data_IF_151133744403
#
_entry.id   IF_151133744403
#
_cell.length_a   1.000
_cell.length_b   1.000
_cell.length_c   1.000
_cell.angle_alpha   90.00
_cell.angle_beta   90.00
_cell.angle_gamma   90.00
#
_symmetry.space_group_name_H-M   'P 1'
#
loop_
_entity.id
_entity.type
_entity.pdbx_description
1 polymer ?
#
# COMPACT_ATOMS: atom_id res chain seq x y z
N UNK A 1 -8.61 29.93 14.38
CA UNK A 1 -9.92 30.23 14.27
C UNK A 1 -10.72 29.30 14.25
N UNK A 2 -11.43 27.95 14.74
CA UNK A 2 -11.98 27.39 13.76
C UNK A 2 -13.32 27.85 13.22
N UNK A 3 -14.03 28.52 13.94
CA UNK A 3 -15.17 29.46 13.87
C UNK A 3 -15.53 30.67 12.73
N UNK A 4 -13.89 30.80 12.62
CA UNK A 4 -13.74 32.37 11.52
C UNK A 4 -13.21 31.39 9.88
N UNK A 5 -12.94 30.46 10.48
CA UNK A 5 -12.05 29.25 9.26
C UNK A 5 -10.99 30.20 9.07
N UNK A 6 -9.92 30.65 10.08
CA UNK A 6 -9.19 31.98 9.51
C UNK A 6 -7.66 31.43 10.42
N UNK A 7 -6.73 31.45 10.05
CA UNK A 7 -5.12 31.81 10.55
C UNK A 7 -4.94 32.79 11.32
N UNK A 8 -5.35 32.60 12.70
CA UNK A 8 -4.73 34.20 13.83
C UNK A 8 -3.32 34.07 13.72
N UNK A 9 -2.61 35.08 13.43
CA UNK A 9 -1.35 35.34 14.09
C UNK A 9 -0.37 34.45 13.73
N UNK A 10 0.99 34.05 13.85
CA UNK A 10 1.88 33.57 13.42
C UNK A 10 2.63 32.39 13.46
N UNK A 11 3.04 30.89 13.03
CA UNK A 11 2.70 29.65 13.44
C UNK A 11 4.57 30.09 14.54
N UNK A 12 4.06 29.15 15.56
CA UNK A 12 5.20 28.99 16.39
C UNK A 12 6.15 27.39 16.62
N UNK A 13 7.10 27.24 16.60
CA UNK A 13 7.59 25.74 17.27
C UNK A 13 7.01 25.44 18.54
N UNK A 14 6.19 24.39 18.94
CA UNK A 14 6.12 24.01 20.01
C UNK A 14 7.13 23.13 20.29
N UNK A 15 7.72 21.81 19.86
CA UNK A 15 8.57 21.07 20.22
C UNK A 15 9.70 20.79 19.16
N UNK A 16 10.86 19.77 19.45
CA UNK A 16 11.98 19.24 18.41
C UNK A 16 12.11 18.27 18.77
N UNK A 17 11.30 17.27 19.18
CA UNK A 17 11.20 15.71 19.49
C UNK A 17 11.92 15.41 20.57
N UNK A 18 11.62 13.74 21.11
CA UNK A 18 11.70 13.19 22.01
C UNK A 18 12.84 12.75 21.81
N UNK A 19 13.06 12.26 20.90
CA UNK A 19 14.63 11.57 20.21
C UNK A 19 15.70 12.38 19.93
N UNK A 20 16.79 11.94 18.95
CA UNK A 20 17.40 12.71 18.27
C UNK A 20 17.26 11.69 16.78
N UNK A 21 16.61 10.84 16.81
CA UNK A 21 15.91 10.29 15.39
C UNK A 21 15.90 11.30 14.41
N UNK A 22 15.40 12.85 14.53
CA UNK A 22 15.36 13.66 13.49
C UNK A 22 13.54 13.20 12.77
N UNK A 23 13.45 14.11 11.36
CA UNK A 23 12.51 13.76 10.94
C UNK A 23 10.99 13.50 11.89
N UNK A 24 10.74 14.85 12.38
CA UNK A 24 10.06 14.99 13.60
C UNK A 24 8.59 15.05 12.88
N UNK A 25 7.18 14.27 12.62
CA UNK A 25 6.24 15.07 12.45
C UNK A 25 5.25 14.30 12.52
N UNK A 26 3.85 14.69 12.14
CA UNK A 26 2.18 13.69 12.22
C UNK A 26 2.07 14.18 14.19
N UNK A 27 1.89 15.49 14.10
CA UNK A 27 1.99 16.02 15.47
C UNK A 27 0.33 15.94 15.66
N UNK A 28 0.18 14.74 17.36
CA UNK A 28 -0.96 14.98 17.71
C UNK A 28 -1.28 15.75 19.32
N UNK A 29 -1.90 16.56 19.12
CA UNK A 29 -2.20 17.60 20.04
C UNK A 29 -2.98 17.24 21.07
N UNK A 30 -3.25 16.71 22.36
CA UNK A 30 -4.06 16.52 22.86
C UNK A 30 -4.51 16.90 24.36
N UNK A 31 -5.62 17.37 25.29
CA UNK A 31 -5.48 17.31 26.45
C UNK A 31 -5.85 16.46 27.44
N UNK A 32 -5.11 15.89 28.55
CA UNK A 32 -5.68 15.01 29.73
C UNK A 32 -5.43 15.66 31.40
N UNK A 33 -6.59 15.86 32.01
CA UNK A 33 -6.45 16.63 32.78
C UNK A 33 -5.57 17.51 33.36
N UNK A 34 -4.22 18.03 33.65
CA UNK A 34 -3.85 19.49 33.64
C UNK A 34 -2.58 19.34 32.65
N UNK A 35 -2.60 18.65 31.50
CA UNK A 35 -1.31 18.34 30.92
C UNK A 35 -2.39 18.45 29.65
N UNK A 36 -1.39 18.90 28.53
CA UNK A 36 -1.12 18.93 26.77
C UNK A 36 -0.46 18.17 26.57
N UNK A 37 -0.46 17.24 26.12
CA UNK A 37 0.42 15.95 25.74
C UNK A 37 0.35 16.53 23.99
N UNK A 38 1.75 16.54 23.46
CA UNK A 38 2.27 15.85 21.67
C UNK A 38 2.66 14.95 21.76
N UNK A 39 2.02 13.92 20.48
CA UNK A 39 2.65 12.63 20.04
C UNK A 39 3.26 13.00 18.75
N UNK A 40 4.20 12.57 18.76
CA UNK A 40 4.61 12.56 17.28
C UNK A 40 5.39 11.27 16.71
N UNK A 41 5.70 11.50 15.04
CA UNK A 41 6.52 10.26 14.93
C UNK A 41 8.31 11.05 14.28
N UNK A 42 8.89 9.65 14.81
CA UNK A 42 10.51 10.41 14.87
C UNK A 42 10.88 9.48 13.93
N UNK A 43 12.34 9.89 13.36
CA UNK A 43 13.16 8.74 12.52
C UNK A 43 12.65 8.32 11.30
N UNK A 44 11.90 9.03 10.51
CA UNK A 44 11.59 8.65 9.26
C UNK A 44 10.69 7.70 9.07
N UNK A 45 10.43 7.39 8.00
CA UNK A 45 9.46 5.98 7.64
C UNK A 45 10.44 4.87 7.64
N UNK A 46 11.29 5.07 7.82
CA UNK A 46 12.01 3.38 7.35
C UNK A 46 12.36 2.81 8.99
N UNK A 47 13.47 1.57 8.83
CA UNK A 47 13.39 1.08 10.28
C UNK A 47 13.35 1.57 11.49
N UNK A 48 14.22 3.24 11.35
CA UNK A 48 14.28 3.64 12.55
C UNK A 48 13.12 4.77 13.16
N UNK A 49 12.30 4.39 12.60
CA UNK A 49 10.73 4.79 12.98
C UNK A 49 10.56 4.68 14.49
N UNK A 50 9.15 5.49 14.57
CA UNK A 50 8.90 5.41 16.10
C UNK A 50 7.95 6.49 16.77
N UNK A 51 6.98 5.98 17.08
CA UNK A 51 6.06 7.40 18.73
C UNK A 51 6.87 7.91 19.88
N UNK A 52 6.98 9.38 19.49
CA UNK A 52 7.53 9.75 20.75
C UNK A 52 6.38 10.87 21.58
N UNK A 53 6.90 11.21 22.43
CA UNK A 53 5.53 12.02 23.64
C UNK A 53 6.18 12.87 24.26
N UNK A 54 5.86 13.98 24.51
CA UNK A 54 5.86 15.22 25.52
C UNK A 54 4.59 15.86 26.06
N UNK A 55 4.98 16.46 27.03
CA UNK A 55 3.91 17.28 27.70
C UNK A 55 3.78 18.42 28.29
N UNK A 56 3.07 19.42 28.47
CA UNK A 56 3.42 20.98 28.60
C UNK A 56 2.11 21.11 29.83
N UNK A 57 2.19 22.20 31.00
CA UNK A 57 0.92 22.41 31.49
C UNK A 57 0.02 24.09 30.62
N UNK A 58 0.99 23.80 29.83
CA UNK A 58 0.29 25.19 29.01
C UNK A 58 0.64 24.65 27.32
N UNK A 59 -0.64 24.97 26.48
CA UNK A 59 -0.69 25.04 24.94
C UNK A 59 0.75 25.19 24.57
N UNK A 60 1.41 26.31 24.73
CA UNK A 60 2.56 26.75 24.10
C UNK A 60 3.89 26.51 24.19
N UNK A 61 3.83 25.25 25.64
CA UNK A 61 4.91 24.69 26.35
C UNK A 61 5.31 25.93 27.35
N UNK A 62 6.79 25.16 27.89
CA UNK A 62 7.59 24.45 27.26
C UNK A 62 7.06 22.96 27.62
N UNK A 63 7.54 21.95 26.65
CA UNK A 63 6.67 20.15 26.58
C UNK A 63 8.32 19.91 26.96
N UNK A 64 8.15 19.01 28.29
CA UNK A 64 8.70 18.46 28.76
C UNK A 64 8.66 16.75 27.91
N UNK A 65 10.15 16.35 27.59
CA UNK A 65 10.04 15.12 27.10
C UNK A 65 9.81 13.87 27.94
N UNK A 66 9.09 13.15 27.79
CA UNK A 66 8.84 11.34 27.87
C UNK A 66 10.30 11.20 28.23
N UNK A 67 10.77 10.83 29.88
CA UNK A 67 11.96 10.37 30.15
C UNK A 67 11.89 8.50 28.95
N UNK A 68 11.46 8.00 28.60
CA UNK A 68 11.57 6.49 28.17
C UNK A 68 10.85 7.02 26.47
N UNK A 69 11.37 8.35 26.07
CA UNK A 69 10.65 7.96 24.53
C UNK A 69 12.01 7.23 23.67
N UNK A 70 11.46 6.02 22.39
CA UNK A 70 10.06 6.29 22.10
C UNK A 70 9.68 5.45 22.77
N UNK A 71 7.75 5.78 23.20
CA UNK A 71 6.74 5.42 23.68
C UNK A 71 6.21 4.20 22.47
N UNK A 72 6.34 4.01 21.60
CA UNK A 72 6.71 3.03 20.77
C UNK A 72 7.55 2.96 19.10
N UNK A 73 8.32 1.94 18.79
CA UNK A 73 9.25 1.29 17.81
C UNK A 73 9.10 0.22 17.24
N UNK A 74 10.76 -0.34 16.77
CA UNK A 74 11.00 -1.83 16.28
C UNK A 74 12.55 -1.93 17.24
N UNK A 75 12.59 -0.40 16.93
CA UNK A 75 14.35 -0.53 17.21
C UNK A 75 14.75 0.10 18.54
N UNK A 76 14.86 -0.68 19.93
CA UNK A 76 15.13 -0.26 21.04
C UNK A 76 16.59 0.29 21.07
N UNK A 77 16.33 1.38 21.75
CA UNK A 77 18.26 2.19 22.36
C UNK A 77 17.85 3.30 20.99
N UNK A 78 19.27 3.92 21.21
CA UNK A 78 19.96 5.49 20.48
C UNK A 78 19.96 5.15 19.18
N UNK A 79 19.77 5.77 18.67
CA UNK A 79 20.10 5.79 17.04
C UNK A 79 20.19 7.33 16.45
N UNK A 80 21.33 8.10 16.41
CA UNK A 80 22.05 9.44 15.37
C UNK A 80 21.95 9.37 14.12
N UNK A 81 20.32 9.56 13.60
CA UNK A 81 20.13 9.38 12.50
C UNK A 81 19.80 10.58 11.36
N UNK A 82 20.31 11.98 11.92
CA UNK A 82 19.21 13.20 11.40
C UNK A 82 20.54 13.40 9.93
N UNK A 83 21.47 12.27 9.75
CA UNK A 83 22.54 12.79 8.70
C UNK A 83 22.33 11.13 7.97
N UNK A 84 21.75 10.44 8.09
CA UNK A 84 21.83 9.34 7.20
C UNK A 84 20.46 9.42 5.83
N UNK A 85 20.94 9.72 4.66
CA UNK A 85 20.29 9.76 3.20
C UNK A 85 19.56 8.70 3.40
N UNK A 86 19.70 7.68 3.46
CA UNK A 86 19.43 6.26 3.75
C UNK A 86 18.78 5.77 4.85
N UNK A 87 17.44 6.79 4.99
CA UNK A 87 16.82 6.04 6.54
C UNK A 87 15.52 5.24 6.09
N UNK A 88 15.65 4.97 4.92
CA UNK A 88 14.66 4.07 4.14
C UNK A 88 14.87 2.38 3.81
N UNK A 89 16.48 2.37 4.17
CA UNK A 89 17.12 1.30 3.93
C UNK A 89 17.19 0.95 4.83
N UNK A 90 17.89 -0.92 4.99
CA UNK A 90 17.14 -1.51 6.40
C UNK A 90 18.58 -1.60 7.63
N UNK A 91 19.09 -0.61 7.84
CA UNK A 91 20.69 -0.34 8.74
C UNK A 91 20.12 -0.42 9.95
N UNK A 92 19.05 -0.53 10.43
CA UNK A 92 18.56 -0.46 11.76
C UNK A 92 17.18 -1.98 12.24
N UNK A 93 17.44 -2.69 11.02
CA UNK A 93 16.68 -3.81 11.05
C UNK A 93 16.94 -4.71 12.29
N UNK A 94 15.57 -5.08 13.08
CA UNK A 94 16.07 -5.63 14.79
C UNK A 94 15.42 -7.10 14.31
N UNK A 95 16.50 -7.70 14.39
CA UNK A 95 15.55 -9.31 13.97
C UNK A 95 14.87 -9.97 14.96
N UNK A 96 14.27 -9.23 16.47
CA UNK A 96 13.84 -9.71 17.11
C UNK A 96 12.26 -8.84 17.43
N UNK A 97 11.76 -8.11 16.37
CA UNK A 97 10.64 -7.74 16.21
C UNK A 97 10.33 -8.19 14.86
N UNK A 98 9.34 -8.85 14.50
CA UNK A 98 8.44 -9.31 13.57
C UNK A 98 7.88 -7.71 12.71
N UNK A 99 7.10 -6.67 13.69
CA UNK A 99 6.61 -5.61 13.01
C UNK A 99 7.77 -4.70 13.20
N UNK A 100 8.88 -4.77 11.74
CA UNK A 100 9.68 -3.70 11.45
C UNK A 100 8.66 -1.82 11.32
N UNK A 101 9.65 -1.17 10.92
CA UNK A 101 9.32 0.36 11.05
C UNK A 101 8.14 1.21 11.62
N UNK A 102 7.84 0.53 13.11
CA UNK A 102 6.89 0.84 14.08
C UNK A 102 7.10 2.13 14.38
N UNK A 103 6.09 3.81 13.84
CA UNK A 103 5.86 4.65 14.26
C UNK A 103 4.69 5.30 13.63
N UNK A 104 4.67 6.59 13.88
CA UNK A 104 3.12 7.63 13.50
C UNK A 104 2.22 6.98 14.25
N UNK A 105 2.22 7.38 15.37
CA UNK A 105 1.27 6.56 16.47
C UNK A 105 -0.25 7.82 16.42
N UNK A 106 -1.52 7.09 16.77
CA UNK A 106 -2.26 7.81 17.14
C UNK A 106 -3.35 7.02 18.12
N UNK A 107 -3.65 7.54 19.36
CA UNK A 107 -4.13 6.58 20.51
C UNK A 107 -5.68 7.19 20.85
N UNK A 108 -6.23 6.00 21.33
CA UNK A 108 -7.76 6.35 21.56
C UNK A 108 -8.16 5.83 23.05
N UNK A 109 -8.60 6.23 24.14
CA UNK A 109 -9.35 6.27 25.42
C UNK A 109 -10.05 5.78 24.96
N UNK A 110 -10.80 4.66 25.15
CA UNK A 110 -11.88 3.95 25.24
C UNK A 110 -13.13 4.19 26.59
N UNK A 111 -14.35 4.39 26.35
CA UNK A 111 -15.23 4.66 27.19
C UNK A 111 -15.08 3.80 28.58
N UNK A 112 -14.24 2.85 28.14
CA UNK A 112 -14.30 1.88 29.74
C UNK A 112 -13.07 1.98 30.48
N UNK A 113 -11.93 3.12 29.72
CA UNK A 113 -10.90 3.60 30.75
C UNK A 113 -9.66 2.62 29.89
N UNK A 114 -9.68 1.67 28.74
CA UNK A 114 -8.88 1.09 28.35
C UNK A 114 -8.01 2.08 26.82
N UNK A 115 -7.32 1.99 26.75
CA UNK A 115 -6.19 2.77 26.19
C UNK A 115 -5.59 1.95 24.51
N UNK A 116 -5.90 2.29 23.58
CA UNK A 116 -4.96 1.50 22.74
C UNK A 116 -4.56 2.49 21.49
N UNK A 117 -3.05 2.41 21.23
CA UNK A 117 -2.54 3.50 20.40
C UNK A 117 -2.56 2.59 18.57
N UNK A 118 -2.83 2.80 17.56
CA UNK A 118 -2.64 2.59 16.10
C UNK A 118 -1.17 3.49 15.75
N UNK A 119 -1.03 2.32 14.72
CA UNK A 119 0.51 2.98 14.65
C UNK A 119 0.60 2.03 12.72
N UNK A 120 1.93 2.88 12.25
CA UNK A 120 2.28 2.22 10.83
C UNK A 120 3.56 1.82 11.68
N UNK A 121 3.36 0.06 10.99
CA UNK A 121 4.31 -0.85 10.71
C UNK A 121 4.56 -1.12 9.29
N UNK A 122 5.51 -2.13 8.90
CA UNK A 122 5.82 -2.93 7.56
C UNK A 122 6.61 -4.59 8.42
N UNK A 123 6.21 -5.09 7.78
CA UNK A 123 6.60 -6.81 7.60
C UNK A 123 7.63 -7.57 6.10
N UNK A 124 9.01 -7.37 6.70
CA UNK A 124 9.80 -7.57 5.34
C UNK A 124 10.18 -8.60 5.07
N UNK A 125 10.56 -9.20 3.77
CA UNK A 125 10.90 -10.25 3.45
C UNK A 125 12.19 -10.58 3.86
N UNK A 126 12.75 -11.71 4.90
CA UNK A 126 14.18 -11.85 5.64
C UNK A 126 14.85 -13.11 4.63
N UNK A 127 15.76 -12.63 3.78
CA UNK A 127 16.80 -12.08 4.26
C UNK A 127 17.29 -11.24 3.58
N UNK A 128 15.91 -10.91 2.51
CA UNK A 128 16.24 -9.45 1.98
C UNK A 128 15.87 -8.22 2.36
N UNK A 129 14.97 -8.01 3.51
CA UNK A 129 14.74 -7.04 3.86
C UNK A 129 13.52 -5.60 3.03
N UNK A 130 12.50 -6.51 2.34
CA UNK A 130 12.06 -6.04 1.26
C UNK A 130 10.58 -5.69 1.78
N UNK A 131 9.84 -4.78 1.91
CA UNK A 131 8.62 -4.90 2.12
C UNK A 131 6.97 -5.00 1.45
N UNK A 132 7.44 -5.68 0.69
CA UNK A 132 6.38 -5.61 -0.89
C UNK A 132 4.87 -5.13 -0.28
N UNK A 133 4.14 -6.14 1.21
CA UNK A 133 3.16 -5.13 0.83
C UNK A 133 3.21 -3.63 1.40
N UNK A 134 4.34 -2.75 1.67
CA UNK A 134 4.28 -1.37 1.97
C UNK A 134 3.95 -1.35 3.29
N UNK A 135 3.45 -0.11 3.91
CA UNK A 135 3.11 0.10 4.81
C UNK A 135 1.80 -0.50 5.07
N UNK A 136 1.74 -0.78 6.53
CA UNK A 136 0.53 -1.67 7.21
C UNK A 136 0.20 -0.72 8.63
N UNK A 137 -0.79 -0.70 9.29
CA UNK A 137 -1.57 -0.50 10.56
C UNK A 137 -1.36 -1.52 11.44
N UNK A 138 -0.60 -1.39 12.67
CA UNK A 138 -1.32 -2.23 13.53
C UNK A 138 -1.27 -1.74 14.85
N UNK A 139 -1.83 -2.39 15.98
CA UNK A 139 -2.34 -2.04 17.25
C UNK A 139 -2.08 -2.14 18.41
N UNK A 140 -1.42 -1.34 19.54
CA UNK A 140 -0.78 -1.93 20.81
C UNK A 140 -1.72 -1.07 22.08
N UNK A 141 -1.94 -2.22 22.84
CA UNK A 141 -2.59 -1.95 23.96
C UNK A 141 -1.28 -1.31 24.86
N UNK A 142 -2.34 0.51 25.34
CA UNK A 142 -1.06 1.10 26.28
C UNK A 142 -2.45 1.39 27.65
N UNK A 143 -1.10 2.03 28.74
CA UNK A 143 -1.93 2.11 29.88
C UNK A 143 -1.04 3.34 30.49
N UNK A 144 -1.91 4.22 30.63
CA UNK A 144 -1.59 5.75 31.49
C UNK A 144 -0.66 5.17 32.81
N UNK A 145 0.14 5.53 33.17
CA UNK A 145 0.90 5.41 34.68
C UNK A 145 0.51 6.13 35.80
N UNK A 146 1.09 6.31 36.60
CA UNK A 146 0.62 7.26 37.64
C UNK A 146 1.52 8.08 37.57
N UNK A 147 2.74 8.39 37.26
CA UNK A 147 3.54 9.62 36.69
C UNK A 147 2.75 10.38 35.58
N UNK A 148 1.75 10.04 35.07
CA UNK A 148 1.07 10.34 34.21
C UNK A 148 1.42 10.52 32.48
N UNK A 149 2.31 9.43 32.36
CA UNK A 149 3.13 9.22 30.79
C UNK A 149 2.13 8.08 30.45
N UNK A 150 1.93 7.73 28.77
CA UNK A 150 1.49 6.83 27.92
C UNK A 150 2.41 5.81 28.00
N UNK A 151 2.58 4.29 27.98
CA UNK A 151 3.50 3.10 27.83
C UNK A 151 2.50 2.09 27.01
N UNK A 152 3.42 1.11 26.91
CA UNK A 152 2.59 -0.13 26.37
C UNK A 152 2.47 -1.08 27.88
N UNK A 153 0.99 -1.15 27.43
CA UNK A 153 0.81 -2.22 28.59
C UNK A 153 1.66 -3.41 29.11
N UNK A 154 2.15 -4.36 28.62
CA UNK A 154 3.41 -4.50 29.03
C UNK A 154 4.65 -4.19 29.68
N UNK A 155 4.54 -2.83 29.18
CA UNK A 155 5.73 -1.96 29.80
C UNK A 155 7.22 -1.88 28.75
N UNK A 156 7.10 -2.56 27.73
CA UNK A 156 7.95 -2.47 26.57
C UNK A 156 7.61 -1.11 26.04
N UNK A 157 8.44 -1.16 25.30
CA UNK A 157 7.95 0.34 24.08
C UNK A 157 8.33 -1.15 22.46
N UNK A 158 8.49 -1.82 21.96
CA UNK A 158 8.61 -2.89 20.85
C UNK A 158 7.22 -3.34 20.79
N UNK A 159 7.21 -3.01 19.11
CA UNK A 159 5.41 -3.28 18.79
C UNK A 159 5.22 -4.64 18.82
N UNK A 160 3.98 -5.17 19.16
CA UNK A 160 3.51 -6.62 19.14
C UNK A 160 2.23 -7.39 17.99
N UNK A 161 2.64 -8.23 17.57
CA UNK A 161 1.47 -8.70 16.51
C UNK A 161 0.21 -9.08 17.67
N UNK A 162 0.38 -9.90 18.80
CA UNK A 162 -0.61 -10.53 19.55
C UNK A 162 -0.89 -9.05 20.31
N UNK A 163 -1.76 -8.82 20.10
CA UNK A 163 -2.42 -7.59 21.07
C UNK A 163 -3.46 -8.19 21.78
N UNK A 164 -3.64 -8.08 23.37
CA UNK A 164 -5.22 -8.16 23.98
C UNK A 164 -6.04 -7.25 23.48
N UNK A 165 -7.27 -7.88 22.76
CA UNK A 165 -8.50 -7.37 22.73
C UNK A 165 -8.76 -6.53 23.42
N UNK A 166 -10.35 -5.77 22.97
CA UNK A 166 -11.02 -4.72 23.71
C UNK A 166 -12.11 -4.68 24.53
N UNK A 167 -12.39 -4.83 25.61
CA UNK A 167 -14.00 -5.31 26.24
C UNK A 167 -15.42 -4.64 25.62
N UNK A 168 -14.95 -4.25 24.38
CA UNK A 168 -16.16 -3.01 23.97
C UNK A 168 -16.83 -4.41 22.77
N UNK A 169 -17.76 -4.65 23.11
CA UNK A 169 -18.68 -5.80 22.13
C UNK A 169 -17.52 -5.43 20.55
N UNK A 170 -18.04 -6.70 20.33
CA UNK A 170 -17.37 -6.71 18.75
C UNK A 170 -18.69 -6.35 17.46
N UNK A 171 -18.10 -5.96 17.06
CA UNK A 171 -18.98 -5.22 15.57
C UNK A 171 -18.23 -5.41 14.49
N UNK A 172 -18.88 -6.30 13.41
CA UNK A 172 -18.69 -6.81 12.11
C UNK A 172 -19.00 -5.61 11.57
N UNK A 173 -17.92 -5.49 10.69
CA UNK A 173 -17.45 -4.73 9.44
C UNK A 173 -18.00 -4.97 8.25
N UNK A 174 -18.28 -4.82 7.32
CA UNK A 174 -18.32 -5.03 6.27
C UNK A 174 -16.88 -5.73 5.61
N UNK A 175 -17.06 -6.82 5.03
CA UNK A 175 -16.12 -6.88 4.17
C UNK A 175 -15.90 -6.86 2.93
N UNK A 176 -14.51 -6.48 2.72
CA UNK A 176 -14.39 -5.99 0.98
C UNK A 176 -14.43 -7.01 0.09
N UNK A 177 -15.49 -7.19 -0.86
CA UNK A 177 -15.54 -8.25 -1.77
C UNK A 177 -14.75 -9.18 -2.06
N UNK A 178 -14.19 -10.51 -1.99
CA UNK A 178 -12.78 -11.20 -3.02
C UNK A 178 -13.16 -11.25 -4.14
N UNK A 179 -14.58 -11.30 -4.74
CA UNK A 179 -15.11 -10.86 -5.95
C UNK A 179 -16.04 -9.96 -6.07
N UNK A 180 -16.09 -9.30 -7.50
CA UNK A 180 -16.60 -7.87 -8.00
C UNK A 180 -17.34 -8.14 -9.52
N UNK A 181 -18.20 -8.65 -9.70
CA UNK A 181 -19.05 -8.72 -10.78
C UNK A 181 -19.36 -7.52 -11.81
N UNK A 182 -19.15 -6.62 -10.90
CA UNK A 182 -19.21 -5.21 -11.38
C UNK A 182 -20.75 -5.19 -12.13
N UNK A 183 -21.88 -6.08 -10.90
CA UNK A 183 -23.27 -5.60 -11.72
C UNK A 183 -23.81 -4.24 -10.26
N UNK A 184 -23.31 -4.06 -9.59
CA UNK A 184 -23.56 -2.75 -9.31
C UNK A 184 -23.91 -1.39 -9.90
N UNK A 185 -24.12 -0.60 -9.18
CA UNK A 185 -24.22 1.59 -10.16
C UNK A 185 -23.05 1.84 -9.85
N UNK A 186 -22.35 1.63 -8.89
CA UNK A 186 -20.94 2.56 -8.69
C UNK A 186 -19.95 1.57 -8.50
N UNK A 187 -18.68 2.29 -8.51
CA UNK A 187 -16.95 1.53 -8.65
C UNK A 187 -17.13 1.24 -6.86
N UNK A 188 -17.01 -0.16 -6.57
CA UNK A 188 -16.39 -0.15 -5.44
C UNK A 188 -15.16 0.79 -4.86
N UNK A 189 -15.12 1.35 -3.26
CA UNK A 189 -14.52 2.46 -2.73
C UNK A 189 -12.83 1.46 -2.28
N UNK A 190 -12.53 0.38 -2.97
CA UNK A 190 -11.80 -0.12 -2.93
C UNK A 190 -10.71 -0.56 -3.76
N UNK A 191 -11.33 0.08 -4.64
CA UNK A 191 -10.32 0.16 -5.95
C UNK A 191 -9.52 1.60 -5.76
N UNK A 192 -8.26 1.89 -6.12
CA UNK A 192 -7.33 2.74 -6.29
C UNK A 192 -7.03 2.89 -7.84
N UNK A 193 -6.57 4.00 -8.16
CA UNK A 193 -5.86 4.79 -9.69
C UNK A 193 -4.24 5.59 -8.98
N UNK A 194 -3.75 6.13 -10.04
CA UNK A 194 -2.27 6.27 -9.67
C UNK A 194 -2.71 7.59 -10.08
N UNK A 195 -2.85 8.23 -9.21
CA UNK A 195 -3.00 9.97 -9.11
C UNK A 195 -4.16 10.74 -10.02
N UNK A 196 -5.00 9.60 -10.35
CA UNK A 196 -6.37 10.04 -10.52
C UNK A 196 -7.31 9.52 -10.19
N UNK A 197 -9.03 10.14 -9.69
CA UNK A 197 -10.01 8.80 -9.48
C UNK A 197 -10.47 7.88 -10.32
N UNK A 198 -10.57 7.06 -9.86
CA UNK A 198 -10.82 5.75 -11.10
C UNK A 198 -12.33 6.20 -11.47
N UNK A 199 -13.42 6.73 -11.21
CA UNK A 199 -14.91 7.26 -12.26
C UNK A 199 -14.10 8.09 -13.34
N UNK A 200 -12.83 8.60 -13.34
CA UNK A 200 -12.84 9.15 -14.56
C UNK A 200 -12.74 8.33 -15.45
N UNK A 201 -12.47 6.97 -15.60
CA UNK A 201 -11.79 6.07 -16.68
C UNK A 201 -12.10 4.98 -16.46
N UNK A 202 -12.79 4.65 -15.10
CA UNK A 202 -13.43 3.33 -14.96
C UNK A 202 -15.08 3.20 -15.38
N UNK A 203 -15.98 2.92 -16.12
CA UNK A 203 -17.72 3.08 -15.92
C UNK A 203 -18.23 1.17 -15.63
N UNK A 204 -19.10 1.44 -14.35
CA UNK A 204 -20.06 -0.10 -14.45
C UNK A 204 -21.21 0.25 -14.87
N UNK A 205 -21.61 1.35 -15.71
CA UNK A 205 -23.06 1.52 -16.14
C UNK A 205 -22.79 1.58 -17.54
N UNK A 206 -21.45 1.59 -18.02
CA UNK A 206 -21.47 1.51 -19.69
C UNK A 206 -21.65 0.14 -20.28
N UNK A 207 -22.24 -1.20 -19.29
CA UNK A 207 -21.89 -2.45 -19.78
C UNK A 207 -22.54 -3.34 -18.58
N UNK A 208 -23.75 -3.19 -18.53
CA UNK A 208 -23.99 -4.00 -17.22
C UNK A 208 -23.07 -5.39 -17.00
N UNK A 209 -22.82 -5.82 -16.23
CA UNK A 209 -22.36 -6.77 -15.42
C UNK A 209 -20.36 -6.65 -16.26
N UNK A 210 -19.73 -5.37 -16.27
CA UNK A 210 -18.65 -5.21 -16.23
C UNK A 210 -18.50 -3.87 -16.07
N UNK A 211 -17.28 -3.83 -15.75
CA UNK A 211 -16.74 -3.06 -15.64
C UNK A 211 -15.79 -2.32 -17.02
N UNK A 212 -15.50 -0.82 -17.50
CA UNK A 212 -15.52 -0.30 -18.72
C UNK A 212 -14.29 0.51 -18.72
N UNK A 213 -13.01 -0.24 -18.94
CA UNK A 213 -11.66 0.67 -18.46
C UNK A 213 -11.90 1.37 -19.96
N UNK A 214 -11.23 2.69 -19.70
CA UNK A 214 -11.27 3.67 -21.43
C UNK A 214 -9.41 3.76 -21.31
N UNK A 215 -9.09 3.22 -22.21
CA UNK A 215 -7.44 3.45 -22.50
C UNK A 215 -6.98 4.87 -22.40
N UNK A 216 -6.03 5.06 -22.03
CA UNK A 216 -5.10 6.50 -21.75
C UNK A 216 -4.27 6.21 -22.14
N UNK A 217 -3.24 7.24 -21.44
CA UNK A 217 -1.31 7.18 -21.60
C UNK A 217 -0.93 6.10 -21.32
N UNK A 218 0.60 5.77 -21.26
CA UNK A 218 1.38 4.57 -21.06
C UNK A 218 1.38 4.84 -19.85
N UNK A 219 1.41 3.07 -18.90
CA UNK A 219 1.72 2.99 -17.56
C UNK A 219 3.05 3.85 -16.97
N UNK A 220 3.96 3.65 -17.71
CA UNK A 220 4.84 4.93 -17.37
C UNK A 220 4.91 6.37 -17.12
N UNK A 221 3.45 6.85 -17.71
CA UNK A 221 3.21 8.16 -17.66
C UNK A 221 2.51 8.37 -16.01
N UNK A 222 3.09 9.73 -15.39
CA UNK A 222 2.75 10.21 -14.41
C UNK A 222 1.13 10.37 -14.18
N UNK A 223 0.75 10.99 -15.25
CA UNK A 223 -0.43 11.65 -15.16
C UNK A 223 -1.56 10.65 -16.59
N UNK A 224 -2.85 10.95 -16.40
CA UNK A 224 -3.72 9.68 -17.34
C UNK A 224 -3.89 8.66 -17.29
N UNK A 225 -3.53 7.58 -16.25
CA UNK A 225 -3.34 6.50 -16.59
C UNK A 225 -4.63 5.42 -16.04
N UNK A 226 -4.58 4.70 -16.99
CA UNK A 226 -6.08 3.64 -16.42
C UNK A 226 -5.46 2.39 -15.85
N UNK A 227 -5.71 2.53 -14.74
CA UNK A 227 -4.94 1.90 -13.80
C UNK A 227 -6.44 1.38 -12.52
N UNK A 228 -7.25 0.27 -12.95
CA UNK A 228 -7.87 -0.07 -11.79
C UNK A 228 -7.27 -0.71 -10.89
N UNK A 229 -6.67 -0.98 -9.96
CA UNK A 229 -6.15 -2.17 -8.95
C UNK A 229 -6.62 -2.07 -7.34
N UNK A 230 -6.37 -3.21 -6.59
CA UNK A 230 -6.46 -3.64 -5.63
C UNK A 230 -5.11 -3.43 -4.79
N UNK A 231 -5.26 -3.13 -3.59
CA UNK A 231 -3.74 -2.96 -2.42
C UNK A 231 -3.50 -4.15 -2.73
N UNK A 232 -2.45 -5.06 -2.49
CA UNK A 232 -2.18 -6.40 -2.04
C UNK A 232 -1.93 -6.56 -0.50
N UNK A 233 -2.65 -7.12 -0.16
CA UNK A 233 -3.21 -7.39 0.96
C UNK A 233 -2.06 -8.59 1.73
N UNK A 234 -2.05 -9.54 1.08
CA UNK A 234 -1.45 -10.79 1.22
C UNK A 234 -0.29 -11.15 -0.10
N UNK A 235 1.10 -11.34 0.46
CA UNK A 235 1.77 -11.98 -0.30
C UNK A 235 1.22 -13.66 -0.97
N UNK A 236 0.18 -14.14 -0.58
CA UNK A 236 -0.40 -15.54 -1.28
C UNK A 236 -1.55 -14.51 -1.66
N UNK A 237 -1.61 -14.31 -2.71
CA UNK A 237 -2.76 -14.01 -3.68
C UNK A 237 -2.81 -15.09 -4.79
N UNK A 238 -4.27 -14.64 -5.47
CA UNK A 238 -4.74 -14.81 -6.49
C UNK A 238 -5.88 -13.94 -7.23
N UNK A 239 -5.37 -13.67 -8.21
CA UNK A 239 -6.14 -12.10 -9.13
C UNK A 239 -6.42 -12.97 -10.53
N UNK A 240 -8.02 -13.12 -10.47
CA UNK A 240 -8.39 -13.57 -11.57
C UNK A 240 -9.08 -12.39 -12.06
N UNK A 241 -9.17 -12.41 -13.67
CA UNK A 241 -10.28 -11.58 -14.51
C UNK A 241 -10.40 -12.27 -15.89
N UNK A 242 -11.37 -11.83 -16.15
CA UNK A 242 -12.26 -12.03 -18.03
C UNK A 242 -12.43 -10.72 -18.15
N UNK A 243 -11.58 -10.49 -19.81
CA UNK A 243 -11.56 -9.13 -20.43
C UNK A 243 -11.83 -9.68 -21.59
N UNK A 244 -12.98 -8.40 -22.49
CA UNK A 244 -12.93 -8.51 -24.12
C UNK A 244 -12.59 -6.98 -24.17
N UNK A 245 -10.99 -7.32 -25.50
CA UNK A 245 -10.88 -6.32 -25.61
C UNK A 245 -10.05 -6.77 -27.31
N UNK A 246 -10.00 -5.82 -28.14
CA UNK A 246 -9.89 -5.78 -29.46
C UNK A 246 -8.90 -5.08 -30.21
N UNK A 247 -7.57 -5.13 -29.77
CA UNK A 247 -6.30 -4.20 -30.33
C UNK A 247 -6.59 -3.68 -31.91
N UNK A 248 -6.58 -2.60 -32.08
CA UNK A 248 -6.73 -2.16 -33.85
C UNK A 248 -5.03 -1.76 -34.22
N UNK A 249 -4.15 -1.69 -33.47
CA UNK A 249 -2.84 -0.85 -33.69
C UNK A 249 -2.00 -0.95 -32.21
N UNK A 250 -0.91 -1.40 -32.75
CA UNK A 250 0.20 -1.25 -31.25
C UNK A 250 0.00 -0.11 -30.29
N UNK A 251 -0.51 0.61 -30.07
CA UNK A 251 -0.57 1.36 -29.52
C UNK A 251 -1.78 1.01 -28.08
N UNK A 252 -2.37 -0.06 -28.87
CA UNK A 252 -3.87 -0.28 -27.71
C UNK A 252 -3.30 -1.53 -27.12
N UNK A 253 -3.50 -1.64 -25.94
CA UNK A 253 -3.25 -2.56 -25.02
C UNK A 253 -4.51 -2.66 -23.82
N UNK A 254 -4.80 -3.90 -23.19
CA UNK A 254 -4.97 -4.22 -22.12
C UNK A 254 -5.29 -5.62 -21.41
N UNK A 255 -5.09 -5.20 -19.89
CA UNK A 255 -4.96 -6.80 -19.37
C UNK A 255 -4.30 -6.79 -17.71
N UNK A 256 -3.59 -7.75 -17.34
CA UNK A 256 -3.48 -7.59 -16.02
C UNK A 256 -1.87 -7.34 -15.43
N UNK A 257 -2.37 -6.40 -14.17
CA UNK A 257 -1.04 -5.73 -13.96
C UNK A 257 -0.56 -5.86 -11.98
N UNK A 258 0.66 -5.99 -11.62
CA UNK A 258 1.37 -6.12 -10.46
C UNK A 258 2.16 -4.33 -10.70
N UNK A 259 1.88 -4.01 -9.87
CA UNK A 259 2.48 -2.05 -9.85
C UNK A 259 2.74 -1.62 -8.46
N UNK A 260 3.90 -1.54 -8.85
CA UNK A 260 4.40 -0.63 -7.51
C UNK A 260 4.02 0.80 -7.85
N UNK A 261 4.75 1.08 -8.60
CA UNK A 261 4.73 2.71 -9.45
C UNK A 261 5.14 2.64 -10.53
N UNK A 262 5.32 3.90 -11.25
CA UNK A 262 4.97 4.02 -13.08
C UNK A 262 6.70 3.52 -13.68
N UNK A 263 7.51 3.14 -12.64
CA UNK A 263 9.01 2.81 -13.20
C UNK A 263 8.98 1.44 -12.69
N UNK A 264 8.22 0.35 -11.65
CA UNK A 264 8.07 -0.99 -11.09
C UNK A 264 6.99 -1.59 -11.26
N UNK A 265 6.89 -2.16 -12.68
CA UNK A 265 5.52 -2.82 -12.89
C UNK A 265 5.82 -4.53 -13.44
N UNK A 266 5.27 -5.41 -13.83
CA UNK A 266 4.92 -6.21 -14.85
C UNK A 266 3.62 -6.31 -15.04
N UNK A 267 3.27 -6.44 -16.15
CA UNK A 267 1.72 -6.33 -17.01
C UNK A 267 1.74 -7.31 -18.36
N UNK A 268 0.98 -8.20 -18.01
CA UNK A 268 0.09 -9.18 -19.12
C UNK A 268 -0.65 -8.15 -19.36
N UNK A 269 -0.51 -8.19 -20.99
CA UNK A 269 -1.50 -7.19 -22.33
C UNK A 269 -1.82 -8.06 -22.62
N UNK A 270 -3.13 -7.75 -23.54
CA UNK A 270 -3.19 -8.31 -25.12
C UNK A 270 -2.94 -6.90 -25.64
N UNK A 271 -2.50 -6.98 -26.87
CA UNK A 271 -2.56 -5.77 -27.67
C UNK A 271 -2.10 -6.80 -28.99
N UNK A 272 -2.31 -5.41 -30.05
CA UNK A 272 -2.24 -5.84 -31.68
C UNK A 272 -0.96 -5.80 -32.14
N UNK A 273 -0.20 -7.30 -32.42
CA UNK A 273 1.21 -7.40 -33.08
C UNK A 273 1.77 -7.16 -34.71
N UNK A 274 2.07 -6.32 -34.70
CA UNK A 274 2.29 -6.05 -36.31
C UNK A 274 3.38 -6.75 -37.10
N UNK A 275 4.20 -7.66 -36.26
CA UNK A 275 5.08 -8.61 -36.97
C UNK A 275 3.90 -9.75 -37.14
N UNK A 276 2.96 -9.97 -35.79
CA UNK A 276 2.43 -11.50 -36.44
C UNK A 276 0.72 -10.79 -37.31
N UNK A 277 0.66 -9.97 -37.28
CA UNK A 277 -0.26 -9.18 -38.12
C UNK A 277 -1.80 -9.33 -37.38
N UNK A 278 -1.58 -9.71 -36.24
CA UNK A 278 -2.54 -10.13 -35.12
C UNK A 278 -2.39 -9.86 -33.66
N UNK A 279 -3.56 -10.22 -32.92
CA UNK A 279 -3.78 -9.75 -31.76
C UNK A 279 -2.66 -10.67 -30.88
N UNK A 280 -1.76 -10.69 -29.88
CA UNK A 280 -1.28 -11.20 -29.16
C UNK A 280 -1.06 -11.10 -27.68
N UNK A 281 -1.28 -12.12 -27.02
CA UNK A 281 -0.33 -12.04 -25.53
C UNK A 281 1.06 -11.61 -25.37
N UNK A 282 1.19 -11.13 -24.66
CA UNK A 282 2.88 -10.92 -23.85
C UNK A 282 2.83 -10.13 -22.49
N UNK A 283 3.95 -9.99 -21.99
CA UNK A 283 4.53 -9.45 -20.90
C UNK A 283 5.51 -7.86 -20.83
N UNK A 284 5.39 -7.22 -20.38
CA UNK A 284 6.20 -5.90 -20.04
C UNK A 284 6.53 -6.10 -18.70
N UNK A 285 7.71 -6.24 -18.18
CA UNK A 285 8.39 -5.64 -16.68
C UNK A 285 9.19 -3.95 -17.17
N UNK A 286 8.71 -3.12 -16.24
CA UNK A 286 9.52 -2.00 -16.19
C UNK A 286 9.97 -2.43 -14.63
N UNK A 287 11.65 -2.61 -14.14
CA UNK A 287 12.62 -2.57 -13.19
C UNK A 287 13.38 -1.12 -13.23
N UNK A 288 12.97 -0.29 -12.32
CA UNK A 288 13.57 0.99 -11.74
C UNK A 288 13.95 1.64 -13.39
N UNK A 289 12.55 1.78 -13.95
CA UNK A 289 12.62 2.21 -15.11
C UNK A 289 13.39 1.63 -16.55
N UNK A 290 14.46 0.51 -16.45
CA UNK A 290 14.00 -0.09 -17.70
C UNK A 290 13.14 -1.25 -17.64
N UNK A 291 13.37 -1.33 -19.57
CA UNK A 291 11.68 -2.04 -20.10
C UNK A 291 12.34 -2.86 -20.16
N UNK A 292 11.91 -4.14 -20.12
CA UNK A 292 11.92 -5.35 -20.71
C UNK A 292 10.50 -5.98 -21.59
N UNK A 293 10.50 -6.21 -22.65
CA UNK A 293 9.21 -6.55 -23.31
C UNK A 293 9.71 -8.11 -23.52
N UNK A 294 8.99 -8.95 -23.21
CA UNK A 294 9.07 -10.53 -22.87
C UNK A 294 8.75 -11.13 -24.26
N UNK A 295 9.52 -10.74 -26.19
CA UNK A 295 8.90 -11.19 -27.03
C UNK A 295 8.65 -12.78 -27.17
N UNK A 296 9.89 -13.00 -26.91
CA UNK A 296 9.99 -14.72 -27.03
C UNK A 296 8.59 -15.79 -26.38
N UNK A 297 8.14 -14.94 -25.70
CA UNK A 297 6.75 -15.60 -25.02
C UNK A 297 5.21 -15.75 -25.29
N UNK A 298 5.54 -14.39 -26.29
CA UNK A 298 4.50 -14.06 -27.12
C UNK A 298 3.46 -15.35 -27.29
N UNK A 299 2.61 -14.81 -26.94
CA UNK A 299 1.27 -16.38 -28.01
C UNK A 299 0.12 -15.14 -28.89
N UNK A 300 0.23 -15.45 -29.81
CA UNK A 300 -0.87 -15.18 -31.04
C UNK A 300 -2.46 -15.84 -30.56
N UNK A 301 -3.45 -14.60 -29.85
CA UNK A 301 -4.76 -15.32 -29.31
C UNK A 301 -5.93 -14.50 -30.55
N UNK A 302 -6.86 -14.68 -30.08
CA UNK A 302 -8.20 -14.57 -31.01
C UNK A 302 -8.79 -13.39 -30.18
N UNK A 303 -9.44 -13.16 -31.23
CA UNK A 303 -9.93 -11.68 -30.64
C UNK A 303 -12.01 -11.97 -30.21
N UNK A 304 -11.59 -13.07 -29.14
CA UNK A 304 -12.51 -13.38 -28.33
C UNK A 304 -12.24 -12.93 -27.18
N UNK A 305 -13.16 -13.38 -25.75
CA UNK A 305 -13.19 -13.37 -24.26
C UNK A 305 -11.52 -14.02 -24.01
N UNK A 306 -10.85 -13.70 -22.95
CA UNK A 306 -9.72 -14.22 -22.44
C UNK A 306 -9.93 -13.80 -20.97
N UNK A 307 -9.92 -15.05 -20.36
CA UNK A 307 -9.65 -14.78 -18.89
C UNK A 307 -7.63 -15.07 -18.68
N UNK A 308 -7.39 -13.72 -17.68
CA UNK A 308 -5.97 -14.00 -17.07
C UNK A 308 -5.89 -13.76 -15.93
N UNK A 309 -5.11 -14.41 -15.40
CA UNK A 309 -4.63 -14.96 -13.87
C UNK A 309 -3.35 -14.58 -13.34
N UNK A 310 -3.29 -14.22 -12.17
CA UNK A 310 -1.77 -13.97 -11.78
C UNK A 310 -1.86 -14.46 -10.11
N UNK A 311 -0.47 -15.24 -9.96
CA UNK A 311 -0.41 -15.40 -8.97
C UNK A 311 0.99 -14.62 -8.50
N UNK A 312 0.73 -14.64 -6.68
CA UNK A 312 1.44 -14.17 -6.10
C UNK A 312 2.07 -15.08 -4.53
N UNK A 313 3.26 -15.56 -4.82
CA UNK A 313 3.25 -16.61 -3.95
C UNK A 313 4.39 -16.33 -2.91
N UNK A 314 4.34 -16.02 -1.80
CA UNK A 314 5.83 -15.10 -1.50
C UNK A 314 6.79 -14.60 -2.54
N UNK A 315 7.90 -14.96 -2.41
CA UNK A 315 9.17 -14.00 -3.29
C UNK A 315 8.48 -14.33 -4.98
N UNK A 316 7.65 -15.27 -5.04
CA UNK A 316 7.60 -15.41 -6.56
C UNK A 316 6.38 -15.04 -7.40
N UNK A 317 6.12 -14.34 -8.09
CA UNK A 317 4.55 -13.71 -8.75
C UNK A 317 4.73 -14.83 -10.53
N UNK A 318 3.47 -14.90 -10.96
CA UNK A 318 3.69 -15.43 -12.39
C UNK A 318 2.13 -14.97 -13.30
N UNK A 319 2.14 -14.81 -14.17
CA UNK A 319 1.02 -14.99 -15.18
C UNK A 319 0.55 -16.14 -15.75
N UNK A 320 -0.88 -16.58 -15.97
CA UNK A 320 -1.21 -17.89 -16.55
C UNK A 320 -2.61 -16.78 -16.94
N UNK A 321 -2.82 -17.35 -18.30
CA UNK A 321 -4.49 -16.54 -19.58
C UNK A 321 -5.14 -18.35 -19.99
N UNK A 322 -6.36 -17.95 -20.00
CA UNK A 322 -7.14 -18.64 -20.54
C UNK A 322 -8.03 -18.60 -21.10
N UNK A 323 -8.57 -19.42 -22.17
CA UNK A 323 -10.04 -19.35 -23.20
C UNK A 323 -11.57 -19.44 -22.29
N UNK A 324 -11.30 -20.78 -21.74
CA UNK A 324 -12.61 -21.34 -21.06
C UNK A 324 -12.32 -20.96 -19.58
N UNK A 325 -11.54 -20.28 -18.74
CA UNK A 325 -11.65 -20.17 -17.30
C UNK A 325 -11.30 -21.07 -16.10
N UNK A 326 -10.83 -22.80 -17.45
CA UNK A 326 -11.12 -23.66 -16.24
C UNK A 326 -9.78 -24.28 -16.75
N UNK A 327 -8.87 -24.30 -17.86
CA UNK A 327 -7.53 -24.66 -18.29
C UNK A 327 -7.05 -23.58 -18.73
N UNK A 328 -6.06 -23.35 -17.54
CA UNK A 328 -4.54 -22.10 -17.56
C UNK A 328 -3.54 -22.59 -17.99
N UNK A 329 -3.12 -21.80 -19.13
CA UNK A 329 -1.82 -21.81 -19.57
C UNK A 329 -0.83 -20.93 -19.11
N UNK A 330 0.45 -21.20 -18.25
CA UNK A 330 1.64 -20.14 -17.76
C UNK A 330 2.04 -19.89 -19.24
N UNK A 331 2.41 -18.16 -19.15
CA UNK A 331 3.19 -16.93 -19.86
C UNK A 331 3.93 -16.14 -19.12
N UNK A 332 4.90 -16.44 -20.03
CA UNK A 332 6.11 -15.79 -19.45
C UNK A 332 7.02 -16.50 -18.60
N UNK A 333 7.89 -16.33 -17.45
CA UNK A 333 8.67 -16.45 -16.46
C UNK A 333 7.98 -16.14 -14.92
N UNK A 334 8.73 -16.80 -13.99
CA UNK A 334 8.30 -16.77 -12.82
C UNK A 334 9.19 -14.85 -12.06
N UNK A 335 8.61 -14.18 -11.42
CA UNK A 335 8.78 -12.90 -11.34
C UNK A 335 9.26 -12.78 -9.89
N UNK A 336 10.80 -12.40 -9.69
CA UNK A 336 11.23 -11.75 -7.96
C UNK A 336 9.85 -10.94 -7.65
N UNK A 337 8.88 -10.91 -6.55
CA UNK A 337 7.85 -10.07 -6.15
C UNK A 337 8.95 -9.47 -5.31
N UNK A 338 9.76 -9.74 -4.20
CA UNK A 338 10.35 -8.46 -3.28
C UNK A 338 10.85 -7.34 -4.08
N UNK A 339 10.92 -7.36 -5.18
CA UNK A 339 11.66 -6.11 -6.46
C UNK A 339 10.24 -5.56 -5.82
N UNK A 340 9.51 -5.67 -5.68
CA UNK A 340 8.07 -4.69 -5.85
C UNK A 340 7.85 -3.92 -4.58
N UNK A 341 9.30 -3.17 -3.82
CA UNK A 341 9.04 -2.79 -2.72
C UNK A 341 9.60 -1.11 -2.50
N UNK A 342 10.02 -0.51 -1.06
CA UNK A 342 10.43 0.51 -0.93
C UNK A 342 11.81 0.13 -0.70
N UNK A 343 12.30 -0.90 -0.54
CA UNK A 343 13.62 -0.89 -0.28
C UNK A 343 14.39 -1.48 -1.99
N UNK A 344 13.91 -1.84 -2.64
CA UNK A 344 14.17 -2.14 -3.98
C UNK A 344 13.44 -0.94 -5.04
N UNK A 345 12.73 -0.35 -4.89
CA UNK A 345 12.01 0.47 -6.03
C UNK A 345 13.24 1.89 -5.69
N UNK A 346 13.39 2.74 -6.60
CA UNK A 346 14.77 3.75 -6.77
C UNK A 346 13.56 4.82 -5.93
N UNK A 347 12.70 5.42 -5.79
CA UNK A 347 12.18 6.25 -5.18
C UNK A 347 11.89 5.53 -3.89
N UNK A 348 10.97 4.65 -3.56
CA UNK A 348 10.43 4.47 -2.19
C UNK A 348 8.96 5.66 -2.00
N UNK A 349 7.90 4.92 -2.55
CA UNK A 349 7.29 5.76 -2.37
C UNK A 349 6.11 4.90 -0.82
N UNK A 350 6.27 4.27 -0.27
CA UNK A 350 5.68 3.57 0.98
C UNK A 350 4.31 2.84 1.00
N UNK A 351 3.97 3.08 -0.78
CA UNK A 351 2.81 2.85 -0.96
C UNK A 351 2.36 0.96 -0.99
N UNK A 352 3.40 -0.15 -0.71
CA UNK A 352 3.06 -1.41 -1.49
C UNK A 352 2.79 -1.46 -2.77
N UNK A 353 2.60 -2.85 -3.04
CA UNK A 353 2.35 -3.44 -4.13
C UNK A 353 1.01 -3.67 -4.43
N UNK A 354 0.07 -3.13 -5.93
CA UNK A 354 -1.33 -2.93 -6.47
C UNK A 354 -0.84 -4.00 -7.20
N UNK A 355 -2.24 -4.38 -7.40
CA UNK A 355 -2.91 -6.21 -8.26
C UNK A 355 -3.98 -5.37 -8.82
N UNK A 356 -4.47 -5.53 -10.65
CA UNK A 356 -5.61 -4.88 -10.96
C UNK A 356 -5.67 -4.85 -12.64
N UNK A 357 -6.72 -4.54 -13.20
CA UNK A 357 -7.16 -4.08 -14.47
C UNK A 357 -6.03 -2.99 -15.49
N UNK A 358 -5.97 -3.06 -16.38
CA UNK A 358 -5.47 -1.75 -17.23
C UNK A 358 -5.72 -2.12 -18.85
N UNK A 359 -5.83 -0.86 -19.03
CA UNK A 359 -6.32 0.01 -20.91
C UNK A 359 -5.09 0.83 -20.89
N UNK A 360 -4.71 0.65 -22.10
CA UNK A 360 -4.01 2.11 -22.71
C UNK A 360 -4.28 2.33 -24.23
N UNK A 361 -4.74 3.19 -24.83
CA UNK A 361 -4.84 3.74 -25.91
C UNK A 361 -3.96 5.22 -25.85
N UNK A 362 -2.50 5.32 -26.72
CA UNK A 362 -2.25 6.32 -26.59
C UNK A 362 -1.58 6.80 -27.65
N UNK A 363 -3.12 7.56 -28.36
CA UNK A 363 -3.43 7.95 -29.56
C UNK A 363 -4.93 8.79 -29.32
N UNK A 364 -5.64 7.99 -28.93
CA UNK A 364 -6.97 8.81 -29.34
C UNK A 364 -7.91 8.91 -27.73
N UNK A 365 -7.52 8.24 -26.68
CA UNK A 365 -7.70 7.98 -25.59
C UNK A 365 -9.39 7.55 -25.97
N UNK A 366 -9.67 7.05 -26.68
CA UNK A 366 -11.16 6.24 -26.69
C UNK A 366 -11.29 4.91 -26.89
N UNK A 367 -10.19 4.03 -27.28
CA UNK A 367 -10.47 2.97 -27.18
C UNK A 367 -10.70 2.30 -25.52
N UNK A 368 -11.11 0.85 -25.48
CA UNK A 368 -11.59 0.29 -23.93
C UNK A 368 -11.12 -1.07 -24.07
N UNK A 369 -11.19 -1.17 -22.70
CA UNK A 369 -11.31 -2.79 -22.61
C UNK A 369 -12.54 -2.81 -21.21
N UNK A 370 -13.34 -4.44 -21.56
CA UNK A 370 -14.44 -4.38 -20.70
C UNK A 370 -14.24 -5.49 -19.78
N UNK A 371 -14.48 -5.57 -18.48
CA UNK A 371 -13.48 -6.61 -17.92
C UNK A 371 -15.06 -7.27 -16.94
N UNK A 372 -15.39 -8.62 -17.04
CA UNK A 372 -16.72 -9.25 -16.86
C UNK A 372 -16.80 -9.36 -15.04
N UNK A 373 -15.54 -9.49 -14.36
CA UNK A 373 -15.05 -9.28 -13.06
C UNK A 373 -13.58 -9.36 -12.43
N UNK A 374 -13.39 -9.22 -11.51
CA UNK A 374 -12.38 -9.29 -10.42
C UNK A 374 -12.68 -10.16 -9.52
N UNK A 375 -11.44 -10.92 -9.40
CA UNK A 375 -11.09 -11.90 -8.72
C UNK A 375 -10.08 -11.80 -7.75
N UNK A 376 -10.08 -11.66 -6.82
CA UNK A 376 -9.05 -10.98 -5.85
C UNK A 376 -9.18 -12.03 -4.19
N UNK A 377 -8.12 -12.93 -4.11
CA UNK A 377 -7.89 -14.23 -3.35
C UNK A 377 -6.92 -13.94 -2.62
N UNK A 378 -7.26 -13.67 -1.39
CA UNK A 378 -5.78 -13.55 -0.18
C UNK A 378 -5.70 -14.13 0.65
N UNK A 379 -4.69 -14.71 1.40
CA UNK A 379 -4.14 -15.69 2.46
C UNK A 379 -3.66 -14.83 3.17
N UNK A 380 -4.31 -13.79 4.08
CA UNK A 380 -3.96 -13.12 5.06
C UNK A 380 -2.86 -13.84 6.13
N UNK A 381 -3.47 -15.30 6.29
CA UNK A 381 -2.82 -15.96 7.84
C UNK A 381 -1.74 -16.18 7.52
N UNK A 382 -1.17 -16.19 6.22
CA UNK A 382 0.33 -16.43 6.49
C UNK A 382 1.14 -15.49 5.77
N UNK A 383 0.77 -14.54 6.09
CA UNK A 383 1.72 -12.90 6.02
C UNK A 383 2.71 -12.97 7.42
N UNK A 384 2.68 -13.79 8.33
CA UNK A 384 3.56 -13.95 9.40
C UNK A 384 4.42 -15.25 9.73
N UNK A 385 4.45 -15.79 7.94
CA UNK A 385 5.65 -16.72 7.84
C UNK A 385 6.57 -16.39 7.18
#
# INVERSE_FOLDING_TARGET
>A
DPEKEEIVGYPKPLWRGGTDRGCIEAPHLTKRGEYYYIMCAEGGTGYNHCVTMGRAKNVWGPYEKDPMNPIVTSVPGESNERKDPDHLKPKYFNPDSVLQKSGHGSYVELPTGEVYLVHLCARPFVPELRCTLGRETAIQKMKWTKDGWLRMADGTNLAKIEVEESTLPEQELPAIPAFDDFDGEELGNFYYAPRIMPQRFADVTARKGYVRIRGQESRTSLNKVSILARKLTSVYARVTTKMEFTPEIHQHSAGLIMYYDNMNYVNLRKYYSETLGQSALSIIQLENGEKTEFLNTRIPVEDRPIYLRLYVQGRESWFEWSYDGEQYERIGRVFDTTKYSDEYCKYGEFTGTFVGMTCADRVLHKHYADFDFFEYLADESRNVE
#
